data_IF_818553602310
#
_entry.id   IF_818553602310
#
_cell.length_a   1.000
_cell.length_b   1.000
_cell.length_c   1.000
_cell.angle_alpha   90.00
_cell.angle_beta   90.00
_cell.angle_gamma   90.00
#
_symmetry.space_group_name_H-M   'P 1'
#
loop_
_entity.id
_entity.type
_entity.pdbx_description
1 polymer ?
#
# COMPACT_ATOMS: atom_id res chain seq x y z
N UNK A 1 13.11 13.08 -1.84
CA UNK A 1 13.14 12.52 -0.20
C UNK A 1 11.72 11.80 0.24
N UNK A 2 11.30 12.89 0.68
CA UNK A 2 9.97 12.66 1.77
C UNK A 2 8.97 12.63 0.64
N UNK A 3 8.86 12.76 -0.35
CA UNK A 3 7.30 12.85 -1.33
C UNK A 3 6.69 11.67 -1.30
N UNK A 4 6.92 10.51 -0.53
CA UNK A 4 6.13 9.15 -0.10
C UNK A 4 5.64 9.33 1.72
N UNK A 5 5.84 10.21 1.98
CA UNK A 5 6.09 10.06 3.86
C UNK A 5 4.53 10.72 4.06
N UNK A 6 3.74 9.30 4.31
CA UNK A 6 2.69 10.33 4.70
C UNK A 6 2.08 11.30 6.01
N UNK A 7 3.44 11.21 6.96
CA UNK A 7 3.21 11.96 8.42
C UNK A 7 3.80 13.64 7.73
N UNK A 8 4.43 13.71 7.07
CA UNK A 8 4.70 14.74 6.27
C UNK A 8 3.54 15.17 5.84
N UNK A 9 2.64 15.08 5.11
CA UNK A 9 1.64 15.25 4.08
C UNK A 9 0.64 16.14 5.49
N UNK A 10 0.72 14.75 6.07
CA UNK A 10 -0.33 15.24 7.34
C UNK A 10 -0.02 16.39 8.04
N UNK A 11 1.25 16.56 8.19
CA UNK A 11 1.60 17.44 9.26
C UNK A 11 1.41 19.16 8.04
N UNK A 12 1.91 19.06 6.90
CA UNK A 12 1.55 20.19 6.17
C UNK A 12 -0.22 20.53 5.82
N UNK A 13 -0.97 19.86 6.24
CA UNK A 13 -2.15 19.93 6.23
C UNK A 13 -2.76 20.82 7.27
N UNK A 14 -2.12 19.58 8.93
CA UNK A 14 -2.36 20.28 9.57
C UNK A 14 -1.93 21.60 10.61
N UNK A 15 -0.57 21.99 9.44
CA UNK A 15 -0.46 23.59 10.14
C UNK A 15 -0.46 24.14 8.45
N UNK A 16 -1.47 24.38 8.11
CA UNK A 16 -2.11 25.01 6.37
C UNK A 16 -1.34 25.40 5.37
N UNK A 17 -0.09 24.73 5.10
CA UNK A 17 0.27 24.12 4.45
C UNK A 17 -0.18 23.07 3.25
N UNK A 18 -0.35 23.74 1.88
CA UNK A 18 -0.59 23.06 0.57
C UNK A 18 0.74 21.86 0.16
N UNK A 19 0.66 20.53 0.66
CA UNK A 19 1.48 19.17 0.38
C UNK A 19 0.86 19.51 -1.59
N UNK A 20 1.76 19.96 -2.04
CA UNK A 20 1.91 19.06 -3.86
C UNK A 20 1.79 17.52 -3.56
N UNK A 21 0.96 16.33 -3.72
CA UNK A 21 0.65 15.09 -3.83
C UNK A 21 -0.77 14.44 -3.50
N UNK A 22 -0.90 13.11 -3.36
CA UNK A 22 -1.46 12.64 -2.88
C UNK A 22 -1.78 13.02 -1.59
N UNK A 23 -2.97 12.57 -0.74
CA UNK A 23 -3.51 12.63 0.92
C UNK A 23 -2.37 11.67 1.37
N UNK A 24 -2.26 11.92 2.82
CA UNK A 24 -1.86 11.08 3.50
C UNK A 24 -1.88 9.52 3.74
N UNK A 25 -3.57 9.75 3.32
CA UNK A 25 -3.94 8.35 3.32
C UNK A 25 -4.35 7.51 2.28
N UNK A 26 -4.17 8.24 1.36
CA UNK A 26 -3.95 7.98 -0.26
C UNK A 26 -2.38 7.32 -0.12
N UNK A 27 -1.68 7.83 0.60
CA UNK A 27 0.13 7.34 0.54
C UNK A 27 -0.09 5.90 1.45
N UNK A 28 -0.78 5.97 2.52
CA UNK A 28 -0.90 4.93 3.26
C UNK A 28 -1.38 3.95 2.94
N UNK A 29 -2.05 3.40 1.77
CA UNK A 29 -2.99 3.10 0.86
C UNK A 29 -1.75 1.74 -0.38
N UNK A 30 -1.67 2.90 -0.47
CA UNK A 30 -0.80 2.75 -1.64
C UNK A 30 0.95 2.20 -1.71
N UNK A 31 1.75 2.72 -0.06
CA UNK A 31 2.85 2.41 0.14
C UNK A 31 2.73 0.87 0.57
N UNK A 32 1.76 0.80 1.00
CA UNK A 32 1.48 -1.06 1.32
C UNK A 32 1.58 -1.81 -0.05
N UNK A 33 2.21 -2.79 -0.59
CA UNK A 33 1.71 -3.67 -1.56
C UNK A 33 0.43 -4.60 -1.56
N UNK A 34 0.20 -4.68 -0.48
CA UNK A 34 -0.87 -5.70 -0.01
C UNK A 34 -2.29 -5.08 0.49
N UNK A 35 -2.09 -4.00 0.84
CA UNK A 35 -3.46 -3.14 0.35
C UNK A 35 -3.72 -2.41 -0.67
N UNK A 36 -2.50 -2.07 -1.71
CA UNK A 36 -2.44 -1.58 -2.61
C UNK A 36 -3.73 -2.41 -3.56
N UNK A 37 -2.66 -3.54 -3.64
CA UNK A 37 -3.43 -4.34 -4.61
C UNK A 37 -4.86 -5.05 -3.95
N UNK A 38 -5.10 -4.97 -3.04
CA UNK A 38 -6.83 -5.01 -2.13
C UNK A 38 -7.77 -3.76 -2.78
N UNK A 39 -7.08 -2.72 -2.63
CA UNK A 39 -7.69 -1.26 -3.59
C UNK A 39 -8.13 -1.32 -5.13
N UNK A 40 -6.78 -2.12 -5.69
CA UNK A 40 -6.90 -2.53 -7.43
C UNK A 40 -8.15 -3.31 -7.46
N UNK A 41 -8.09 -4.63 -6.72
CA UNK A 41 -9.03 -5.64 -6.93
C UNK A 41 -10.53 -4.96 -6.12
N UNK A 42 -10.57 -4.62 -5.50
CA UNK A 42 -11.92 -3.71 -5.04
C UNK A 42 -12.82 -2.76 -6.08
N UNK A 43 -11.48 -2.08 -6.77
CA UNK A 43 -12.12 -1.13 -7.94
C UNK A 43 -12.37 -1.75 -9.23
N UNK A 44 -12.04 -3.12 -9.10
CA UNK A 44 -12.29 -4.04 -10.88
C UNK A 44 -10.99 -3.61 -11.35
N UNK A 45 -9.82 -3.28 -10.74
CA UNK A 45 -8.66 -3.70 -11.64
C UNK A 45 -8.36 -5.09 -11.87
N UNK A 46 -7.68 -5.42 -12.70
CA UNK A 46 -7.01 -7.07 -12.70
C UNK A 46 -5.55 -6.72 -12.13
N UNK A 47 -4.91 -7.30 -11.02
CA UNK A 47 -3.88 -7.91 -10.44
C UNK A 47 -3.21 -9.06 -10.58
N UNK A 48 -2.14 -8.94 -10.63
CA UNK A 48 -0.94 -10.14 -10.57
C UNK A 48 -1.95 -10.98 -9.86
N UNK A 49 -1.51 -12.36 -10.43
CA UNK A 49 -2.26 -13.17 -8.93
C UNK A 49 -1.22 -13.97 -8.43
N UNK A 50 -1.40 -13.76 -6.84
CA UNK A 50 -0.48 -13.99 -5.77
C UNK A 50 -1.15 -14.32 -4.69
N UNK A 51 -0.15 -14.34 -3.36
CA UNK A 51 -0.67 -14.61 -1.83
C UNK A 51 -1.94 -13.88 -0.86
N UNK A 52 -3.16 -13.84 -0.91
CA UNK A 52 -3.51 -13.10 -0.13
C UNK A 52 -3.03 -12.19 1.12
N UNK A 53 -1.74 -12.32 1.64
CA UNK A 53 -1.53 -11.14 2.34
C UNK A 53 0.44 -11.60 2.20
N UNK A 54 0.69 -11.11 3.72
CA UNK A 54 1.89 -11.37 4.19
C UNK A 54 2.85 -13.05 4.34
N UNK A 55 3.67 -13.27 3.74
CA UNK A 55 3.90 -14.35 4.10
C UNK A 55 5.03 -14.39 4.91
N UNK A 56 5.23 -14.73 6.75
CA UNK A 56 6.29 -14.44 6.91
C UNK A 56 7.17 -15.69 7.17
N UNK A 57 6.80 -16.91 6.82
CA UNK A 57 7.60 -18.13 7.44
C UNK A 57 7.92 -18.69 5.80
N UNK A 58 8.43 -19.67 5.59
CA UNK A 58 9.63 -19.96 4.47
C UNK A 58 8.54 -21.32 4.46
N UNK A 59 8.14 -21.95 5.22
CA UNK A 59 7.34 -23.12 5.44
C UNK A 59 6.40 -22.91 4.24
N UNK A 60 5.78 -21.94 5.09
CA UNK A 60 4.26 -21.29 3.97
C UNK A 60 4.40 -20.65 2.99
N UNK A 61 5.65 -20.32 2.71
CA UNK A 61 5.96 -20.43 0.88
C UNK A 61 6.12 -21.22 0.10
N UNK A 62 6.83 -22.08 0.97
CA UNK A 62 6.52 -23.68 -0.06
C UNK A 62 5.43 -24.15 -0.22
N UNK A 63 4.77 -24.50 0.92
CA UNK A 63 3.33 -25.22 0.75
C UNK A 63 2.48 -24.11 -0.58
N UNK A 64 2.40 -23.08 -0.70
CA UNK A 64 1.81 -22.30 -1.24
C UNK A 64 2.24 -22.74 -2.88
N UNK A 65 3.59 -22.81 -2.94
CA UNK A 65 4.45 -22.77 -4.11
C UNK A 65 3.94 -23.98 -4.93
N UNK A 66 3.34 -25.09 -4.24
CA UNK A 66 2.71 -26.36 -4.42
C UNK A 66 1.48 -26.83 -4.88
N UNK A 67 0.50 -25.44 -4.46
CA UNK A 67 -0.82 -25.68 -4.89
C UNK A 67 -1.08 -24.73 -6.29
#
# INVERSE_FOLDING_TARGET
FLSENPALARRCQQEGIIFIGPSAEVMLTMGDKIKAREAMKKAGIPVVPGTEGSISDVKEALKLIRE
#
